data_IF_718532305601
#
_entry.id   IF_718532305601
#
_cell.length_a   1.000
_cell.length_b   1.000
_cell.length_c   1.000
_cell.angle_alpha   90.00
_cell.angle_beta   90.00
_cell.angle_gamma   90.00
#
_symmetry.space_group_name_H-M   'P 1'
#
loop_
_entity.id
_entity.type
_entity.pdbx_description
1 polymer ?
#
# COMPACT_ATOMS: atom_id res chain seq x y z
N UNK A 1 3.54 6.97 12.82
CA UNK A 1 2.47 6.82 13.47
C UNK A 1 1.26 7.56 12.87
N UNK A 2 0.31 7.71 11.86
CA UNK A 2 -0.69 8.47 11.64
C UNK A 2 -1.90 7.80 12.64
N UNK A 3 -1.93 7.28 13.74
CA UNK A 3 -2.84 6.84 15.12
C UNK A 3 -4.18 7.68 14.72
N UNK A 4 -4.60 8.32 14.08
CA UNK A 4 -5.72 9.04 13.61
C UNK A 4 -7.31 8.08 12.99
N UNK A 5 -8.08 7.64 13.68
CA UNK A 5 -9.45 7.22 12.80
C UNK A 5 -10.21 8.28 12.31
N UNK A 6 -9.77 9.94 12.55
CA UNK A 6 -10.53 10.54 11.30
C UNK A 6 -9.55 9.98 10.10
N UNK A 7 -10.74 9.99 8.86
CA UNK A 7 -10.08 9.73 7.32
C UNK A 7 -10.67 8.04 6.82
N UNK A 8 -10.25 7.16 7.90
CA UNK A 8 -10.45 6.07 7.59
C UNK A 8 -11.26 5.28 6.97
N UNK A 9 -12.82 5.86 7.39
CA UNK A 9 -13.76 5.40 6.63
C UNK A 9 -14.51 6.98 6.29
N UNK A 10 -15.32 6.82 4.88
CA UNK A 10 -16.36 8.67 4.23
C UNK A 10 -16.72 7.41 3.36
N UNK A 11 -17.98 8.48 3.24
CA UNK A 11 -19.14 8.38 1.99
C UNK A 11 -19.71 9.51 1.59
N UNK A 12 -19.77 9.18 0.34
CA UNK A 12 -20.04 10.87 -0.32
C UNK A 12 -20.92 10.67 -1.90
N UNK A 13 -20.83 11.43 -2.40
CA UNK A 13 -21.88 11.38 -3.71
C UNK A 13 -20.95 12.18 -4.95
N UNK A 14 -21.26 11.64 -6.09
CA UNK A 14 -20.82 11.96 -7.67
C UNK A 14 -21.98 12.06 -7.88
N UNK A 15 -22.69 13.69 -8.36
CA UNK A 15 -23.28 14.34 -9.51
C UNK A 15 -22.96 14.00 -10.83
N UNK A 16 -23.40 12.67 -11.81
CA UNK A 16 -23.05 13.58 -12.88
C UNK A 16 -24.35 13.04 -13.90
N UNK A 17 -24.20 12.97 -15.07
CA UNK A 17 -24.91 12.46 -16.62
C UNK A 17 -25.00 11.11 -17.12
N UNK A 18 -23.96 10.06 -15.84
CA UNK A 18 -23.79 8.66 -16.42
C UNK A 18 -25.07 7.94 -15.75
N UNK A 19 -24.53 6.80 -15.75
CA UNK A 19 -24.82 5.24 -15.19
C UNK A 19 -25.07 5.26 -13.46
N UNK A 20 -26.36 5.17 -12.96
CA UNK A 20 -26.26 5.52 -11.42
C UNK A 20 -25.26 4.08 -11.24
N UNK A 21 -24.62 4.07 -10.16
CA UNK A 21 -23.96 3.25 -9.56
C UNK A 21 -22.98 3.63 -8.16
N UNK A 22 -22.69 2.53 -7.47
CA UNK A 22 -21.87 2.31 -6.37
C UNK A 22 -20.06 1.85 -6.99
N UNK A 23 -19.12 2.70 -6.34
CA UNK A 23 -17.75 2.94 -6.23
C UNK A 23 -17.58 2.71 -5.08
N UNK A 24 -15.84 2.11 -4.68
CA UNK A 24 -15.29 1.88 -3.57
C UNK A 24 -14.07 2.33 -3.51
N UNK A 25 -13.64 3.12 -2.99
CA UNK A 25 -12.18 3.81 -3.02
C UNK A 25 -11.32 2.96 -1.89
N UNK A 26 -10.38 2.67 -1.86
CA UNK A 26 -9.65 1.66 -0.56
C UNK A 26 -8.39 2.23 -0.66
N UNK A 27 -7.66 2.42 0.60
CA UNK A 27 -6.02 3.32 0.60
C UNK A 27 -5.89 1.89 1.48
N UNK A 28 -4.87 1.21 1.08
CA UNK A 28 -3.78 0.66 1.71
C UNK A 28 -2.43 0.78 1.17
N UNK A 29 -2.20 0.35 2.91
CA UNK A 29 -0.60 0.86 3.31
C UNK A 29 0.37 -0.19 3.73
N UNK A 30 1.81 -0.55 2.97
CA UNK A 30 2.86 -1.81 3.61
C UNK A 30 3.12 -1.34 5.26
N UNK A 31 2.73 -2.00 5.92
CA UNK A 31 3.69 -2.47 7.23
C UNK A 31 4.17 -3.41 7.56
N UNK A 32 5.57 -3.25 8.66
CA UNK A 32 6.26 -4.33 8.57
C UNK A 32 6.00 -4.51 9.74
N UNK A 33 6.63 -6.17 10.24
CA UNK A 33 6.31 -6.03 11.99
C UNK A 33 7.85 -5.79 12.48
N UNK A 34 8.41 -4.68 11.98
CA UNK A 34 9.53 -4.42 12.90
C UNK A 34 9.47 -3.53 14.09
N UNK A 35 9.79 -3.84 14.89
CA UNK A 35 10.14 -2.13 15.93
C UNK A 35 11.23 -1.48 15.38
N UNK A 36 10.61 -0.01 15.13
CA UNK A 36 11.09 0.86 14.95
C UNK A 36 12.33 1.41 15.37
N UNK A 37 13.13 0.49 14.26
CA UNK A 37 14.38 1.14 14.12
C UNK A 37 15.44 0.95 13.10
N UNK A 38 15.12 0.66 11.73
CA UNK A 38 16.04 0.27 10.47
C UNK A 38 15.29 1.09 9.40
N UNK A 39 16.07 1.47 8.38
CA UNK A 39 15.56 2.53 7.24
C UNK A 39 15.58 1.45 6.12
N UNK A 40 14.31 0.97 6.57
CA UNK A 40 13.31 0.15 5.88
C UNK A 40 12.85 0.99 4.29
N UNK A 41 12.55 1.76 5.21
CA UNK A 41 11.70 2.83 4.29
C UNK A 41 11.97 3.55 3.24
N UNK A 42 13.59 3.19 3.20
CA UNK A 42 14.19 3.67 1.90
C UNK A 42 14.36 2.49 1.05
N UNK A 43 13.93 0.70 1.06
CA UNK A 43 13.71 0.24 -0.37
C UNK A 43 12.32 -0.46 -0.09
N UNK A 44 11.49 -0.08 1.37
CA UNK A 44 9.71 -0.42 1.03
C UNK A 44 9.45 1.03 1.77
N UNK A 45 9.14 1.77 0.83
CA UNK A 45 8.67 3.37 1.24
C UNK A 45 7.29 3.03 1.68
N UNK A 46 6.47 3.68 2.73
CA UNK A 46 5.12 3.69 2.92
C UNK A 46 3.98 4.19 1.71
N UNK A 47 3.77 3.85 0.95
CA UNK A 47 3.81 4.30 -0.79
C UNK A 47 2.46 3.68 -0.29
N UNK A 48 1.08 4.67 0.01
CA UNK A 48 -0.26 4.21 -0.34
C UNK A 48 -0.52 3.76 -1.72
N UNK A 49 -1.69 2.39 -1.72
CA UNK A 49 -2.05 1.95 -2.71
C UNK A 49 -3.32 2.02 -2.74
N UNK A 50 -3.35 3.28 -3.61
CA UNK A 50 -4.88 3.25 -3.81
C UNK A 50 -5.67 1.98 -5.08
N UNK A 51 -6.60 1.61 -4.49
CA UNK A 51 -7.81 0.56 -5.67
C UNK A 51 -9.03 1.58 -5.06
N UNK A 52 -9.27 1.69 -6.63
CA UNK A 52 -11.16 1.75 -6.48
C UNK A 52 -11.90 0.75 -7.15
N UNK A 53 -12.86 0.24 -6.83
CA UNK A 53 -13.72 -1.03 -7.29
C UNK A 53 -15.03 -0.94 -7.56
N UNK A 54 -15.88 -0.88 -8.83
CA UNK A 54 -16.81 -1.15 -8.77
C UNK A 54 -17.76 -2.03 -7.78
N UNK A 55 -19.41 -2.27 -8.37
CA UNK A 55 -20.26 -2.76 -7.28
C UNK A 55 -19.92 -4.28 -8.12
N UNK A 56 -19.27 -4.48 -9.05
CA UNK A 56 -18.98 -5.99 -9.32
C UNK A 56 -17.69 -6.52 -8.90
N UNK A 57 -16.73 -5.61 -8.32
CA UNK A 57 -15.46 -6.10 -8.02
C UNK A 57 -14.56 -5.82 -9.12
N UNK A 58 -14.94 -5.21 -10.26
CA UNK A 58 -13.73 -4.66 -10.78
C UNK A 58 -13.33 -3.39 -10.54
N UNK A 59 -11.58 -3.91 -11.29
CA UNK A 59 -10.88 -2.84 -10.72
C UNK A 59 -10.97 -1.33 -11.91
N UNK A 60 -11.35 0.12 -11.41
CA UNK A 60 -11.57 0.86 -11.96
C UNK A 60 -11.00 2.00 -11.65
N UNK A 61 -10.10 2.34 -10.46
CA UNK A 61 -8.91 3.49 -10.55
C UNK A 61 -8.67 4.14 -11.24
N UNK A 62 -8.07 4.09 -12.86
CA UNK A 62 -8.09 4.77 -13.53
C UNK A 62 -9.02 5.59 -14.26
N UNK A 63 -10.33 5.00 -14.08
CA UNK A 63 -11.33 5.89 -14.25
C UNK A 63 -11.78 6.95 -13.51
N UNK A 64 -11.04 6.88 -11.84
CA UNK A 64 -11.35 7.77 -10.92
C UNK A 64 -9.96 8.29 -10.61
N UNK A 65 -9.49 8.91 -11.02
CA UNK A 65 -8.28 10.32 -10.89
C UNK A 65 -8.66 10.73 -9.06
N UNK A 66 -7.52 10.68 -8.23
CA UNK A 66 -7.91 11.65 -7.29
C UNK A 66 -8.34 12.86 -7.37
N UNK A 67 -8.08 13.74 -8.60
CA UNK A 67 -8.04 15.13 -8.59
C UNK A 67 -9.82 15.01 -8.92
N UNK A 68 -10.17 13.94 -9.80
CA UNK A 68 -11.74 13.62 -10.78
C UNK A 68 -12.51 13.55 -8.68
N UNK A 69 -12.06 12.56 -8.04
CA UNK A 69 -12.88 12.56 -6.56
C UNK A 69 -13.25 13.23 -5.95
N UNK A 70 -11.20 14.46 -5.59
CA UNK A 70 -11.67 15.33 -4.75
C UNK A 70 -12.78 16.40 -5.09
N UNK A 71 -12.73 16.50 -6.62
CA UNK A 71 -13.76 17.80 -6.99
C UNK A 71 -15.09 17.64 -6.82
N UNK A 72 -15.16 16.36 -6.95
CA UNK A 72 -16.71 16.26 -7.42
C UNK A 72 -17.40 15.63 -6.50
N UNK A 73 -16.84 14.59 -5.37
CA UNK A 73 -17.41 13.98 -4.25
C UNK A 73 -17.46 15.28 -3.33
N UNK A 74 -19.50 15.27 -3.27
CA UNK A 74 -19.70 15.90 -2.50
C UNK A 74 -20.45 15.23 -1.31
N UNK A 75 -21.19 15.97 0.42
CA UNK A 75 -21.34 14.98 1.01
C UNK A 75 -22.83 14.31 0.19
N UNK A 76 -23.11 13.51 0.81
CA UNK A 76 -24.88 13.06 -0.01
C UNK A 76 -25.21 11.85 1.11
N UNK A 77 -26.77 12.21 0.88
CA UNK A 77 -26.97 10.75 2.06
C UNK A 77 -26.93 9.49 1.30
N UNK A 78 -26.39 8.49 2.32
CA UNK A 78 -26.48 7.09 1.84
C UNK A 78 -27.05 6.12 2.68
N UNK A 79 -27.95 6.92 3.37
CA UNK A 79 -28.95 5.83 4.42
C UNK A 79 -29.83 4.74 3.89
N UNK A 80 -30.14 5.54 2.27
CA UNK A 80 -30.81 4.09 1.87
C UNK A 80 -30.20 3.46 1.06
N UNK A 81 -28.65 3.11 1.05
CA UNK A 81 -27.80 2.03 0.67
C UNK A 81 -27.45 1.42 1.51
N UNK A 82 -27.10 1.93 3.17
CA UNK A 82 -26.84 1.32 4.34
C UNK A 82 -27.99 0.78 4.77
N UNK A 83 -28.73 0.80 4.58
CA UNK A 83 -30.33 0.32 5.20
C UNK A 83 -30.64 -0.48 3.87
N UNK A 84 -29.86 -0.73 3.15
CA UNK A 84 -29.93 -2.08 2.18
C UNK A 84 -29.20 -3.50 2.35
N UNK A 85 -29.83 -4.83 3.40
CA UNK A 85 -29.39 -5.79 3.54
C UNK A 85 -28.28 -6.43 2.64
N UNK A 86 -28.56 -6.58 1.59
CA UNK A 86 -28.15 -7.22 0.20
C UNK A 86 -26.82 -6.40 0.05
N UNK A 87 -26.72 -5.25 -0.04
CA UNK A 87 -25.63 -4.25 -0.28
C UNK A 87 -24.69 -4.62 1.03
N UNK A 88 -25.30 -4.04 2.36
CA UNK A 88 -24.35 -4.24 3.34
C UNK A 88 -23.85 -5.47 3.95
N UNK A 89 -24.22 -6.92 3.29
CA UNK A 89 -23.79 -8.66 4.09
C UNK A 89 -23.40 -8.64 2.94
N UNK A 90 -23.50 -8.44 1.77
CA UNK A 90 -22.53 -8.87 0.86
C UNK A 90 -21.70 -8.58 -0.01
N UNK A 91 -22.36 -7.27 -1.01
CA UNK A 91 -21.97 -6.95 -2.17
C UNK A 91 -20.97 -5.89 -1.58
N UNK A 92 -21.11 -5.31 -0.41
CA UNK A 92 -19.33 -4.24 0.40
C UNK A 92 -18.70 -5.29 0.93
N UNK A 93 -19.30 -6.69 1.35
CA UNK A 93 -17.59 -7.61 1.60
C UNK A 93 -17.05 -7.95 0.47
N UNK A 94 -17.30 -8.34 -0.64
CA UNK A 94 -17.32 -8.41 -1.93
C UNK A 94 -16.43 -7.57 -2.96
N UNK A 95 -16.84 -6.47 -2.83
CA UNK A 95 -15.85 -5.34 -2.92
C UNK A 95 -14.67 -5.33 -2.65
N UNK A 96 -14.88 -5.31 -1.15
CA UNK A 96 -13.46 -5.12 -0.27
C UNK A 96 -12.47 -6.02 -0.47
N UNK A 97 -13.22 -7.42 -0.61
CA UNK A 97 -12.30 -9.11 -0.65
C UNK A 97 -11.95 -8.79 -2.32
N UNK A 98 -12.61 -8.42 -3.04
CA UNK A 98 -11.84 -8.21 -4.40
C UNK A 98 -10.50 -7.32 -4.43
N UNK A 99 -10.74 -5.90 -3.84
CA UNK A 99 -10.00 -4.96 -4.01
C UNK A 99 -8.89 -5.24 -2.90
N UNK A 100 -8.91 -6.04 -2.12
CA UNK A 100 -7.89 -7.01 -0.94
C UNK A 100 -7.11 -7.84 -1.81
N UNK A 101 -7.51 -8.43 -2.71
CA UNK A 101 -6.80 -9.74 -3.68
C UNK A 101 -5.81 -8.53 -4.66
N UNK A 102 -6.51 -7.44 -5.25
CA UNK A 102 -5.59 -6.66 -6.03
C UNK A 102 -4.79 -6.26 -5.38
N UNK A 103 -4.43 -5.68 -3.99
CA UNK A 103 -3.75 -4.80 -3.03
C UNK A 103 -2.54 -6.06 -2.97
N UNK A 104 -2.79 -6.96 -2.54
CA UNK A 104 -1.86 -7.82 -2.33
C UNK A 104 -1.17 -8.73 -3.85
N UNK A 105 -1.52 -9.06 -4.56
CA UNK A 105 -0.80 -8.79 -5.57
C UNK A 105 -0.07 -7.36 -6.23
N UNK A 106 -0.10 -6.75 -5.71
CA UNK A 106 0.58 -5.51 -6.04
C UNK A 106 1.41 -5.07 -5.10
N UNK A 107 1.30 -5.35 -3.54
CA UNK A 107 1.65 -5.84 -2.61
C UNK A 107 3.03 -6.86 -2.56
N UNK A 108 2.89 -7.94 -3.42
CA UNK A 108 3.82 -8.78 -3.35
C UNK A 108 4.97 -8.15 -4.76
N UNK A 109 4.49 -7.36 -6.01
CA UNK A 109 5.48 -6.81 -6.93
C UNK A 109 6.26 -5.71 -6.25
N UNK A 110 5.59 -5.09 -5.51
CA UNK A 110 6.83 -4.08 -4.46
C UNK A 110 7.56 -4.52 -3.51
N UNK A 111 7.11 -5.38 -2.99
CA UNK A 111 8.31 -6.42 -1.92
C UNK A 111 9.25 -6.77 -3.19
N UNK A 112 8.99 -7.59 -4.20
CA UNK A 112 9.73 -8.10 -4.98
C UNK A 112 11.29 -6.73 -5.84
N UNK A 113 10.06 -5.52 -6.06
CA UNK A 113 11.05 -4.36 -6.23
C UNK A 113 12.04 -3.58 -5.12
N UNK A 114 11.48 -3.83 -4.10
CA UNK A 114 11.98 -3.64 -2.71
C UNK A 114 13.62 -4.35 -2.44
N UNK A 115 13.49 -5.65 -2.59
CA UNK A 115 14.27 -6.58 -2.55
C UNK A 115 15.62 -6.09 -4.02
N UNK A 116 14.97 -6.17 -5.01
CA UNK A 116 15.68 -5.91 -6.00
C UNK A 116 16.64 -4.47 -5.13
N UNK A 117 15.96 -3.30 -4.66
CA UNK A 117 16.68 -2.20 -4.54
C UNK A 117 17.46 -2.56 -3.58
N UNK A 118 17.47 -3.06 -2.13
CA UNK A 118 18.11 -3.56 -1.18
C UNK A 118 19.55 -4.20 -1.64
N UNK A 119 19.28 -5.04 -2.16
CA UNK A 119 20.26 -5.63 -2.67
C UNK A 119 21.38 -4.87 -3.71
N UNK A 120 20.81 -4.24 -4.80
CA UNK A 120 21.29 -3.07 -5.69
C UNK A 120 22.57 -2.58 -4.19
N UNK A 121 21.99 -1.87 -3.79
CA UNK A 121 22.73 -1.19 -2.44
C UNK A 121 23.62 -1.33 -2.09
N UNK A 122 22.97 -2.41 -1.06
CA UNK A 122 23.84 -3.12 -0.26
C UNK A 122 25.00 -3.95 -0.57
N UNK A 123 25.04 -4.80 -1.72
CA UNK A 123 25.98 -5.70 -2.18
C UNK A 123 26.66 -4.70 -2.99
N UNK A 124 26.29 -3.56 -3.42
CA UNK A 124 27.61 -2.68 -3.97
C UNK A 124 28.43 -2.12 -2.66
N UNK A 125 27.84 -1.88 -2.19
CA UNK A 125 28.29 -1.31 -0.34
C UNK A 125 29.39 -2.65 0.01
N UNK A 126 29.03 -3.87 0.16
CA UNK A 126 29.42 -5.26 0.63
C UNK A 126 30.76 -5.66 -0.33
N UNK A 127 30.91 -5.07 -1.51
CA UNK A 127 31.71 -5.34 -2.68
C UNK A 127 32.47 -4.20 -2.84
N UNK A 128 32.41 -2.96 -2.80
CA UNK A 128 33.11 -1.82 -2.29
C UNK A 128 34.40 -2.23 -1.02
N UNK A 129 33.65 -2.32 0.29
CA UNK A 129 34.42 -2.61 1.27
C UNK A 129 35.68 -3.46 1.13
N UNK A 130 34.89 -4.33 0.79
CA UNK A 130 35.46 -5.81 0.58
C UNK A 130 37.27 -5.52 -0.85
N UNK A 131 36.87 -4.87 -1.69
CA UNK A 131 37.69 -4.34 -2.71
C UNK A 131 38.83 -3.49 -1.95
N UNK A 132 38.19 -2.27 -1.26
CA UNK A 132 39.05 -1.58 -0.22
C UNK A 132 40.03 -2.13 0.93
N UNK A 133 39.57 -3.42 1.82
CA UNK A 133 40.01 -4.06 2.54
C UNK A 133 41.93 -5.12 2.16
N UNK A 134 40.85 -5.33 1.08
CA UNK A 134 42.34 -6.18 -0.29
C UNK A 134 43.73 -5.42 -0.51
N UNK A 135 43.19 -3.62 -0.48
CA UNK A 135 44.39 -2.41 -0.63
C UNK A 135 44.51 -2.39 0.75
N UNK A 136 43.82 -1.95 2.00
CA UNK A 136 44.30 -1.19 3.15
C UNK A 136 43.30 -2.08 3.93
N UNK A 137 44.57 -2.65 4.92
CA UNK A 137 44.58 -3.10 6.23
C UNK A 137 43.67 -2.88 7.78
N UNK A 138 43.45 -1.43 7.30
CA UNK A 138 42.60 -0.67 8.57
C UNK A 138 41.16 -0.80 8.03
N UNK A 139 40.77 -1.51 7.05
CA UNK A 139 39.34 -1.55 7.08
C UNK A 139 39.03 -3.07 7.70
N UNK A 140 38.14 -3.12 8.98
CA UNK A 140 37.85 -4.19 9.58
C UNK A 140 37.07 -5.24 9.07
N UNK A 141 37.31 -6.48 9.17
CA UNK A 141 36.27 -7.43 8.83
C UNK A 141 34.62 -7.04 9.50
N UNK A 142 34.86 -6.10 10.72
CA UNK A 142 33.50 -6.08 11.32
C UNK A 142 32.67 -5.14 10.31
N UNK A 143 33.37 -4.12 9.51
CA UNK A 143 32.32 -3.51 9.00
C UNK A 143 31.41 -4.49 7.95
N UNK A 144 32.29 -5.20 7.04
CA UNK A 144 31.70 -5.93 5.97
C UNK A 144 31.05 -6.74 6.62
N UNK A 145 30.93 -7.60 7.86
CA UNK A 145 30.10 -8.28 8.51
C UNK A 145 28.77 -7.72 9.03
N UNK A 146 28.69 -6.38 9.30
CA UNK A 146 27.73 -5.49 9.80
C UNK A 146 26.73 -4.93 8.74
N UNK A 147 27.65 -4.68 7.44
CA UNK A 147 27.20 -4.75 6.28
C UNK A 147 25.79 -5.85 5.67
N UNK A 148 26.45 -7.15 5.97
CA UNK A 148 25.89 -8.69 5.46
C UNK A 148 24.72 -8.61 6.71
N UNK A 149 25.22 -8.43 7.95
CA UNK A 149 23.82 -8.49 8.81
C UNK A 149 22.74 -7.31 8.07
N UNK A 150 23.45 -6.92 8.21
CA UNK A 150 22.17 -5.52 7.91
C UNK A 150 21.07 -6.19 6.44
N UNK A 151 22.06 -6.51 5.53
CA UNK A 151 21.21 -6.92 4.31
C UNK A 151 20.33 -8.39 4.56
N UNK A 152 20.46 -8.96 5.47
CA UNK A 152 19.90 -10.24 5.74
C UNK A 152 18.87 -9.73 7.07
N UNK A 153 19.05 -8.58 7.88
CA UNK A 153 17.83 -7.99 8.51
C UNK A 153 17.12 -7.67 7.57
N UNK A 154 17.16 -6.67 6.91
CA UNK A 154 16.25 -5.80 5.94
C UNK A 154 15.55 -7.02 4.89
N UNK A 155 16.14 -7.69 4.36
CA UNK A 155 15.63 -8.91 3.57
C UNK A 155 14.72 -9.48 4.08
N UNK A 156 14.59 -9.92 5.27
CA UNK A 156 13.67 -10.65 6.29
C UNK A 156 12.42 -9.76 6.82
N UNK A 157 12.64 -8.50 6.75
CA UNK A 157 11.55 -7.63 7.08
C UNK A 157 11.13 -7.23 5.70
N UNK A 158 11.49 -6.67 4.55
CA UNK A 158 10.85 -6.80 3.31
C UNK A 158 9.79 -7.71 3.24
N UNK A 159 9.96 -9.10 3.23
CA UNK A 159 9.81 -10.40 2.87
C UNK A 159 8.13 -10.47 4.26
N UNK A 160 8.78 -9.56 4.97
CA UNK A 160 7.18 -9.94 6.39
C UNK A 160 6.28 -8.92 5.97
N UNK A 161 6.27 -7.71 4.77
CA UNK A 161 5.61 -6.76 4.73
C UNK A 161 4.38 -7.53 4.43
N UNK A 162 3.14 -6.38 4.69
CA UNK A 162 1.72 -7.35 4.41
C UNK A 162 0.95 -5.82 3.92
N UNK A 163 -0.20 -5.97 2.95
CA UNK A 163 -0.70 -4.48 2.97
C UNK A 163 -1.95 -4.61 4.10
N UNK A 164 -2.14 -3.54 4.45
CA UNK A 164 -3.18 -3.19 5.39
C UNK A 164 -4.19 -2.31 4.76
N UNK A 165 -5.39 -2.68 5.02
CA UNK A 165 -6.61 -1.53 4.66
C UNK A 165 -6.33 -0.27 5.58
N UNK A 166 -5.97 0.85 5.25
CA UNK A 166 -6.09 1.86 5.87
C UNK A 166 -7.20 2.95 5.73
N UNK A 167 -7.94 3.30 4.70
CA UNK A 167 -8.82 4.00 4.80
C UNK A 167 -10.10 3.40 3.67
N UNK A 168 -11.29 3.73 3.31
CA UNK A 168 -12.32 3.31 2.90
C UNK A 168 -13.28 4.45 2.25
N UNK A 169 -13.71 4.29 1.69
CA UNK A 169 -14.46 5.69 0.88
C UNK A 169 -15.61 5.16 -0.14
N UNK A 170 -17.02 5.30 0.68
CA UNK A 170 -18.00 4.42 -0.63
C UNK A 170 -18.40 5.93 -1.02
N UNK A 171 -18.18 5.48 -2.72
CA UNK A 171 -19.39 6.46 -3.57
C UNK A 171 -20.08 6.12 -4.32
N UNK A 172 -21.53 7.02 -3.77
CA UNK A 172 -22.48 6.39 -4.92
C UNK A 172 -22.47 7.52 -5.86
N UNK A 173 -22.95 7.41 -6.95
CA UNK A 173 -22.64 7.74 -8.30
C UNK A 173 -24.27 8.05 -8.79
N UNK A 174 -24.63 9.22 -8.70
CA UNK A 174 -26.06 9.53 -9.03
C UNK A 174 -26.35 10.45 -10.73
#
# INVERSE_FOLDING_TARGET
>A
MLSSTIGTASCGLIRGSGKPGVVLELIFVFETSGKQRIDIDRFLPHTPLRIVVDHTGEEVTDSYSVALLNKSVILGKMDSLLENDVFVETMLPDMISSATEIAEEMGEQEIEKGLERMKHILDHEINRLTALQKKNKDIRPDEIQAAVEERNTLSGLIKKARVRLDAVQLIRKE
#
